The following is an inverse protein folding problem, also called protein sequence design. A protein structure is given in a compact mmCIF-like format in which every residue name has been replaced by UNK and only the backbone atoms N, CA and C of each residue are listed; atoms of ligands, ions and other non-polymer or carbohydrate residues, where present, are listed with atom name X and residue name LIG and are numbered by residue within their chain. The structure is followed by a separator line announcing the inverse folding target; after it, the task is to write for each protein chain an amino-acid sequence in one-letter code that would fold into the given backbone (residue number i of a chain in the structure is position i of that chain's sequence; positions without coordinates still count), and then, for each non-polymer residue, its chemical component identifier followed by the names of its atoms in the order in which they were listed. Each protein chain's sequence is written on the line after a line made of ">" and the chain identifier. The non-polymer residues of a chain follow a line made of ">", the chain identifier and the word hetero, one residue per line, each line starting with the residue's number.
data_IF_432462112973
#
_entry.id   IF_432462112973
#
_cell.length_a   1.000
_cell.length_b   1.000
_cell.length_c   1.000
_cell.angle_alpha   90.00
_cell.angle_beta   90.00
_cell.angle_gamma   90.00
#
_symmetry.space_group_name_H-M   'P 1'
#
loop_
_entity.id
_entity.type
_entity.pdbx_description
1 polymer ?
#
# COMPACT_ATOMS: atom_id res chain seq x y z
N UNK A 1 6.62 -0.85 -4.47
CA UNK A 1 5.31 -0.61 -3.59
C UNK A 1 6.14 0.21 -2.51
N UNK A 2 5.67 1.62 -1.39
CA UNK A 2 6.35 1.86 -0.67
C UNK A 2 5.98 0.95 0.86
N UNK A 3 6.62 1.06 1.60
CA UNK A 3 6.11 1.05 3.18
C UNK A 3 4.85 -0.03 3.14
N UNK A 4 5.09 -1.40 2.35
CA UNK A 4 3.70 -2.62 2.20
C UNK A 4 4.35 -3.70 2.35
N UNK A 5 4.05 -4.06 3.21
CA UNK A 5 4.00 -5.65 3.67
C UNK A 5 3.16 -6.24 3.53
N UNK A 6 3.11 -7.68 2.61
CA UNK A 6 1.83 -8.74 2.88
C UNK A 6 2.47 -9.69 3.08
N UNK A 7 1.58 -10.75 3.58
CA UNK A 7 1.44 -12.10 3.54
C UNK A 7 0.35 -12.67 3.27
N UNK A 8 0.35 -13.90 2.43
CA UNK A 8 -1.07 -14.57 1.99
C UNK A 8 -0.70 -15.77 2.91
N UNK A 9 -1.48 -16.43 4.11
CA UNK A 9 -1.91 -17.91 3.99
C UNK A 9 -3.25 -17.97 3.76
N UNK A 10 -3.48 -19.29 3.16
CA UNK A 10 -4.63 -19.65 2.80
C UNK A 10 -5.30 -18.70 1.82
N UNK A 11 -6.58 -18.41 2.47
CA UNK A 11 -7.16 -17.04 1.65
C UNK A 11 -7.18 -15.91 1.98
N UNK A 12 -6.25 -15.59 2.98
CA UNK A 12 -6.22 -14.46 3.55
C UNK A 12 -4.97 -13.76 3.83
N UNK A 13 -5.14 -12.36 3.23
CA UNK A 13 -3.73 -11.57 2.95
C UNK A 13 -3.98 -10.41 4.14
N UNK A 14 -2.77 -10.65 4.60
CA UNK A 14 -2.36 -9.84 6.00
C UNK A 14 -1.39 -8.66 5.00
N UNK A 15 -1.81 -6.86 5.49
CA UNK A 15 -1.46 -6.30 5.10
C UNK A 15 -0.37 -5.73 6.29
N UNK A 16 0.55 -4.86 5.68
CA UNK A 16 1.28 -4.30 7.00
C UNK A 16 2.29 -3.01 6.79
N UNK A 17 1.23 -1.78 7.64
CA UNK A 17 2.02 -0.44 6.58
C UNK A 17 2.20 0.42 8.46
N UNK A 18 3.93 0.90 8.42
CA UNK A 18 4.39 1.64 9.55
C UNK A 18 3.72 3.06 9.06
N UNK A 19 3.00 3.36 10.35
CA UNK A 19 2.50 4.87 9.66
C UNK A 19 3.13 5.98 10.35
N UNK A 20 4.61 5.47 10.93
CA UNK A 20 5.61 6.62 11.16
C UNK A 20 6.47 7.09 10.05
N UNK A 21 6.34 6.43 9.31
CA UNK A 21 7.05 6.72 7.78
C UNK A 21 6.44 7.99 6.97
N UNK A 22 7.03 8.20 6.07
CA UNK A 22 5.99 9.74 5.09
C UNK A 22 7.50 9.47 3.97
N UNK A 23 6.92 9.45 2.83
CA UNK A 23 6.95 9.10 1.71
C UNK A 23 7.22 11.11 0.82
N UNK A 24 6.95 11.62 1.41
CA UNK A 24 6.75 12.94 0.80
C UNK A 24 5.11 13.14 0.12
N UNK A 25 5.05 14.59 -0.40
CA UNK A 25 3.73 15.17 -0.67
C UNK A 25 3.08 14.52 -2.00
N UNK A 26 1.75 14.06 -2.05
CA UNK A 26 1.28 13.07 -2.91
C UNK A 26 1.30 14.45 -4.31
N UNK A 27 0.67 13.95 -5.46
CA UNK A 27 0.47 14.10 -6.51
C UNK A 27 -0.12 15.61 -6.66
N UNK A 28 -1.15 15.87 -5.86
CA UNK A 28 -1.51 16.32 -5.62
C UNK A 28 -1.20 17.99 -4.43
N UNK A 29 0.29 17.48 -3.90
CA UNK A 29 0.49 18.50 -3.35
C UNK A 29 -0.50 18.70 -1.12
N UNK A 30 -1.50 17.74 -1.20
CA UNK A 30 -2.55 18.16 0.00
C UNK A 30 -2.48 17.33 0.68
N UNK A 31 -1.90 16.43 0.29
CA UNK A 31 -1.75 14.67 1.60
C UNK A 31 -0.22 14.48 1.34
N UNK A 32 0.32 13.92 2.48
CA UNK A 32 1.69 13.09 2.85
C UNK A 32 1.36 11.65 2.28
N UNK A 33 2.02 10.95 1.59
CA UNK A 33 1.64 10.04 1.26
C UNK A 33 2.38 8.83 2.64
N UNK A 34 1.95 7.67 2.80
CA UNK A 34 2.75 6.71 4.15
C UNK A 34 3.26 5.75 2.83
N UNK A 35 1.86 4.97 2.79
CA UNK A 35 2.04 3.61 1.89
C UNK A 35 1.53 3.39 0.56
N UNK A 36 1.94 2.79 -0.47
CA UNK A 36 1.41 2.72 -1.33
C UNK A 36 1.78 1.45 -2.09
N UNK A 37 0.69 0.83 -3.18
CA UNK A 37 0.80 -0.45 -4.07
C UNK A 37 1.68 0.47 -5.71
N UNK A 38 1.82 1.66 -5.31
CA UNK A 38 2.06 2.49 -6.62
C UNK A 38 1.40 1.73 -7.85
N UNK A 39 0.21 1.55 -7.65
CA UNK A 39 -1.06 1.09 -8.89
C UNK A 39 -1.38 -0.14 -8.53
N UNK A 40 -2.22 -0.66 -9.75
CA UNK A 40 -2.81 -2.14 -9.07
C UNK A 40 -1.80 -3.48 -9.39
N UNK A 41 -1.89 -4.25 -8.25
CA UNK A 41 -0.86 -5.32 -8.37
C UNK A 41 -1.41 -6.67 -7.91
N UNK A 42 -1.04 -7.80 -8.19
CA UNK A 42 -1.50 -9.08 -8.50
C UNK A 42 -0.97 -9.32 -7.20
N UNK A 43 -2.13 -10.20 -6.42
CA UNK A 43 -1.49 -10.27 -5.36
C UNK A 43 -0.65 -11.81 -5.07
N UNK A 44 0.50 -11.71 -4.74
CA UNK A 44 1.72 -12.60 -4.68
C UNK A 44 0.68 -14.11 -4.21
N UNK A 45 0.76 -14.98 -5.35
CA UNK A 45 0.19 -16.38 -4.30
C UNK A 45 -0.99 -16.55 -4.97
N UNK A 46 -1.59 -15.37 -5.25
CA UNK A 46 -2.79 -15.39 -5.79
C UNK A 46 -3.62 -14.09 -6.76
N UNK A 47 -2.55 -14.76 -8.18
CA UNK A 47 -2.69 -13.32 -8.91
C UNK A 47 -4.07 -13.35 -9.65
N UNK A 48 -5.20 -14.32 -9.97
CA UNK A 48 -6.28 -13.43 -9.98
C UNK A 48 -6.59 -12.30 -9.23
N UNK A 49 -6.53 -12.03 -7.89
CA UNK A 49 -6.44 -11.19 -7.39
C UNK A 49 -6.00 -9.47 -7.57
N UNK A 50 -6.47 -8.79 -7.63
CA UNK A 50 -5.96 -7.85 -7.43
C UNK A 50 -6.19 -6.66 -6.19
N UNK A 51 -4.68 -5.67 -6.15
CA UNK A 51 -5.03 -5.04 -4.89
C UNK A 51 -4.52 -4.07 -5.22
N UNK A 52 -5.09 -2.61 -4.85
CA UNK A 52 -4.48 -0.92 -5.03
C UNK A 52 -4.61 -0.55 -3.86
N UNK A 53 -3.66 0.11 -3.10
CA UNK A 53 -3.83 0.58 -1.76
C UNK A 53 -2.79 1.92 -1.56
N UNK A 54 -3.70 3.00 -1.31
CA UNK A 54 -2.39 4.41 -1.05
C UNK A 54 -3.04 4.50 0.83
N UNK A 55 -2.26 4.46 1.32
CA UNK A 55 -2.32 5.23 2.71
C UNK A 55 -1.65 7.02 2.86
N UNK A 56 -2.14 7.49 3.43
CA UNK A 56 -1.76 9.07 3.14
C UNK A 56 -2.58 9.59 4.41
N UNK A 57 -2.12 11.15 4.80
CA UNK A 57 -2.72 11.91 6.37
C UNK A 57 -2.34 13.30 5.41
N UNK A 58 -2.98 13.91 6.15
CA UNK A 58 -3.70 15.48 5.64
C UNK A 58 -2.36 15.88 5.98
N UNK A 59 -1.92 16.80 5.06
CA UNK A 59 -0.78 17.94 5.02
C UNK A 59 -1.01 18.51 6.12
#
# INVERSE_FOLDING_TARGET
>A
MKNIEMKLEGNVLTIKVDLTKEFGPSSSGKTIIIASTEGNIAVDGHEEAKIGLNVYKKK
#
